data_IF_208377976363
#
_entry.id   IF_208377976363
#
_cell.length_a   1.000
_cell.length_b   1.000
_cell.length_c   1.000
_cell.angle_alpha   90.00
_cell.angle_beta   90.00
_cell.angle_gamma   90.00
#
_symmetry.space_group_name_H-M   'P 1'
#
loop_
_entity.id
_entity.type
_entity.pdbx_description
1 polymer ?
#
# COMPACT_ATOMS: atom_id res chain seq x y z
N UNK A 1 -4.67 31.44 -10.04
CA UNK A 1 -2.95 31.12 -9.76
C UNK A 1 -2.74 30.18 -9.70
N UNK A 2 -1.71 29.24 -10.58
CA UNK A 2 -1.75 28.04 -10.49
C UNK A 2 -0.45 27.98 -9.09
N UNK A 3 -0.07 27.77 -8.51
CA UNK A 3 0.89 27.27 -7.31
C UNK A 3 2.21 26.68 -8.01
N UNK A 4 3.05 26.64 -8.71
CA UNK A 4 4.09 25.67 -9.48
C UNK A 4 4.68 25.22 -8.29
N UNK A 5 4.34 23.70 -8.03
CA UNK A 5 5.11 22.77 -7.25
C UNK A 5 6.45 22.68 -7.40
N UNK A 6 6.92 23.33 -6.55
CA UNK A 6 8.56 23.36 -6.31
C UNK A 6 9.33 22.58 -5.01
N UNK A 7 9.25 21.33 -5.78
CA UNK A 7 10.07 20.85 -4.89
C UNK A 7 11.30 20.50 -5.03
N UNK A 8 11.63 21.80 -3.69
CA UNK A 8 12.97 22.02 -3.42
C UNK A 8 14.13 20.71 -2.65
N UNK A 9 14.02 19.86 -3.82
CA UNK A 9 15.17 18.93 -3.29
C UNK A 9 16.10 18.92 -3.20
N UNK A 10 16.86 19.25 -2.38
CA UNK A 10 18.18 19.03 -1.20
C UNK A 10 18.96 17.98 -1.77
N UNK A 11 20.27 18.09 -1.87
CA UNK A 11 20.91 17.18 -2.80
C UNK A 11 21.77 15.67 -1.94
N UNK A 12 21.80 15.66 -0.69
CA UNK A 12 23.08 15.44 0.06
C UNK A 12 22.47 14.45 1.43
N UNK A 13 21.46 13.84 1.53
CA UNK A 13 20.97 13.02 2.30
C UNK A 13 21.22 11.40 1.83
N UNK A 14 21.91 11.21 1.42
CA UNK A 14 21.71 9.75 0.28
C UNK A 14 22.05 8.59 1.23
N UNK A 15 22.07 8.58 2.54
CA UNK A 15 21.96 7.17 3.69
C UNK A 15 21.20 7.11 4.44
N UNK A 16 21.18 8.38 5.27
CA UNK A 16 19.92 8.96 6.01
C UNK A 16 18.40 8.52 5.41
N UNK A 17 18.47 9.28 4.62
CA UNK A 17 17.02 8.79 3.07
C UNK A 17 16.49 7.63 3.02
N UNK A 18 17.40 6.80 2.93
CA UNK A 18 17.07 5.36 2.46
C UNK A 18 16.73 4.24 3.67
N UNK A 19 17.69 4.53 4.52
CA UNK A 19 16.83 3.73 6.09
C UNK A 19 15.51 4.16 6.30
N UNK A 20 15.27 5.52 6.33
CA UNK A 20 13.92 6.22 6.62
C UNK A 20 12.54 6.16 5.56
N UNK A 21 13.12 5.69 4.45
CA UNK A 21 12.25 5.42 3.14
C UNK A 21 11.92 3.70 3.32
N UNK A 22 12.99 2.65 3.84
CA UNK A 22 12.90 1.43 4.11
C UNK A 22 11.96 1.14 5.39
N UNK A 23 11.97 2.01 6.51
CA UNK A 23 10.76 2.18 6.89
C UNK A 23 9.76 2.07 6.42
N UNK A 24 9.32 3.62 6.30
CA UNK A 24 8.04 3.69 5.49
C UNK A 24 7.57 3.32 4.77
N UNK A 25 8.04 2.45 3.67
CA UNK A 25 7.98 1.45 2.58
C UNK A 25 7.49 0.04 3.39
N UNK A 26 8.23 -0.29 4.62
CA UNK A 26 7.42 -1.26 4.97
C UNK A 26 6.11 -1.51 5.84
N UNK A 27 5.50 -0.20 5.96
CA UNK A 27 3.98 -0.49 6.38
C UNK A 27 3.07 -0.39 5.05
N UNK A 28 3.45 -0.22 4.04
CA UNK A 28 2.76 0.01 2.72
C UNK A 28 2.87 -1.20 2.08
N UNK A 29 3.93 -1.97 1.54
CA UNK A 29 4.78 -3.04 0.84
C UNK A 29 4.93 -4.44 1.30
N UNK A 30 5.10 -4.14 2.81
CA UNK A 30 5.09 -5.20 3.93
C UNK A 30 6.76 -5.22 3.78
N UNK A 31 7.59 -5.62 5.38
CA UNK A 31 9.22 -5.40 5.50
C UNK A 31 9.76 -6.34 4.48
N UNK A 32 9.33 -8.05 4.52
CA UNK A 32 10.21 -8.54 3.60
C UNK A 32 10.82 -8.22 2.36
N UNK A 33 9.48 -7.23 1.68
CA UNK A 33 9.55 -6.96 0.24
C UNK A 33 10.93 -5.43 0.29
N UNK A 34 10.17 -4.69 1.37
CA UNK A 34 11.31 -3.65 1.57
C UNK A 34 12.99 -4.12 1.68
N UNK A 35 12.94 -4.73 2.60
CA UNK A 35 13.97 -5.11 2.93
C UNK A 35 15.07 -5.79 1.49
N UNK A 36 14.40 -6.64 0.79
CA UNK A 36 14.73 -7.57 -0.32
C UNK A 36 15.51 -6.74 -1.28
N UNK A 37 13.93 -5.54 -1.83
CA UNK A 37 14.35 -4.40 -2.47
C UNK A 37 15.75 -3.71 -2.04
N UNK A 38 16.18 -3.41 -0.86
CA UNK A 38 16.60 -2.75 -0.07
C UNK A 38 18.73 -3.36 -0.38
N UNK A 39 18.19 -4.79 0.00
CA UNK A 39 19.36 -5.56 -0.19
C UNK A 39 20.18 -6.05 -1.99
N UNK A 40 18.70 -6.16 -2.94
CA UNK A 40 19.18 -6.29 -4.01
C UNK A 40 20.00 -4.87 -4.86
N UNK A 41 19.73 -3.40 -4.38
CA UNK A 41 20.05 -1.97 -4.50
C UNK A 41 21.51 -2.03 -3.86
N UNK A 42 21.88 -3.20 -3.16
CA UNK A 42 23.34 -2.61 -2.84
C UNK A 42 24.21 -3.77 -3.46
N UNK A 43 23.56 -4.56 -4.17
CA UNK A 43 24.78 -5.56 -5.21
C UNK A 43 24.88 -4.93 -6.71
N UNK A 44 26.47 -4.88 -6.59
CA UNK A 44 26.97 -3.92 -7.67
C UNK A 44 27.05 -4.97 -8.66
N UNK A 45 27.04 -6.04 -8.69
CA UNK A 45 27.57 -7.76 -9.28
C UNK A 45 26.44 -8.38 -10.07
N UNK A 46 25.28 -7.97 -9.69
CA UNK A 46 23.78 -8.51 -10.00
C UNK A 46 23.53 -8.03 -11.55
N UNK A 47 22.72 -8.97 -12.35
CA UNK A 47 21.92 -8.07 -13.32
C UNK A 47 21.09 -8.02 -12.85
N UNK A 48 20.23 -6.59 -13.65
CA UNK A 48 19.04 -5.83 -12.97
C UNK A 48 17.65 -6.67 -13.11
N UNK A 49 17.29 -7.45 -11.90
CA UNK A 49 16.03 -8.09 -12.27
C UNK A 49 14.70 -7.18 -11.56
N UNK A 50 13.61 -6.28 -13.11
CA UNK A 50 12.86 -5.30 -13.12
C UNK A 50 11.74 -6.06 -11.80
N UNK A 51 11.81 -7.24 -12.01
CA UNK A 51 10.62 -8.13 -11.14
C UNK A 51 9.99 -7.82 -9.36
N UNK A 52 11.52 -7.48 -8.72
CA UNK A 52 11.19 -7.65 -7.39
C UNK A 52 10.33 -6.16 -7.48
N UNK A 53 10.98 -5.02 -8.18
CA UNK A 53 11.03 -3.98 -8.14
C UNK A 53 9.28 -3.49 -8.52
N UNK A 54 8.57 -4.47 -9.65
CA UNK A 54 7.57 -4.27 -10.10
C UNK A 54 6.42 -4.49 -8.71
N UNK A 55 6.87 -5.34 -8.34
CA UNK A 55 6.01 -5.82 -6.96
C UNK A 55 5.65 -4.90 -5.83
N UNK A 56 7.08 -4.45 -5.82
CA UNK A 56 7.35 -3.40 -4.71
C UNK A 56 6.33 -2.26 -5.01
N UNK A 57 6.28 -1.47 -6.13
CA UNK A 57 5.39 -0.54 -6.37
C UNK A 57 3.89 -1.04 -6.45
N UNK A 58 3.71 -1.78 -6.93
CA UNK A 58 1.82 -2.84 -6.99
C UNK A 58 1.79 -2.84 -5.80
N UNK A 59 2.51 -3.42 -5.01
CA UNK A 59 2.19 -3.65 -2.98
C UNK A 59 2.29 -2.16 -2.72
N UNK A 60 2.92 -1.33 -2.81
CA UNK A 60 2.76 0.32 -2.21
C UNK A 60 1.92 0.92 -2.60
N UNK A 61 0.88 0.81 -4.28
CA UNK A 61 0.10 1.65 -4.56
C UNK A 61 -1.26 0.90 -3.43
N UNK A 62 -1.17 -0.41 -3.45
CA UNK A 62 -2.12 -1.66 -3.53
C UNK A 62 -2.63 -0.98 -1.93
N UNK A 63 -1.68 -0.89 -1.03
CA UNK A 63 -1.47 -0.51 0.49
C UNK A 63 -1.74 0.54 0.61
N UNK A 64 -0.86 1.42 -0.13
CA UNK A 64 -1.50 2.91 -0.07
C UNK A 64 -3.30 3.53 0.00
N UNK A 65 -3.49 2.85 -1.33
CA UNK A 65 -5.04 2.94 -2.01
C UNK A 65 -5.62 2.05 -0.62
N UNK A 66 -5.62 1.05 -0.21
CA UNK A 66 -6.17 0.36 0.83
C UNK A 66 -6.68 1.39 2.03
N UNK A 67 -5.32 2.33 2.16
CA UNK A 67 -5.14 3.44 3.43
C UNK A 67 -6.32 4.37 3.36
N UNK A 68 -6.54 4.83 2.21
CA UNK A 68 -7.05 5.84 1.75
C UNK A 68 -9.13 5.40 1.82
N UNK A 69 -8.65 4.17 1.06
CA UNK A 69 -10.17 3.44 0.92
C UNK A 69 -10.69 3.63 2.64
N UNK A 70 -10.22 3.10 3.60
CA UNK A 70 -10.29 2.41 4.87
C UNK A 70 -10.26 3.61 5.87
N UNK A 71 -9.97 4.79 5.45
CA UNK A 71 -9.86 6.02 6.11
C UNK A 71 -11.13 6.55 6.55
N UNK A 72 -11.62 7.23 7.89
CA UNK A 72 -12.63 7.68 8.35
C UNK A 72 -12.40 9.51 7.16
N UNK A 73 -11.18 10.36 7.37
CA UNK A 73 -11.27 11.42 6.78
C UNK A 73 -9.59 11.07 6.24
N UNK A 74 -9.62 10.93 4.73
CA UNK A 74 -8.67 11.08 3.64
C UNK A 74 -7.94 12.45 3.81
N UNK A 75 -6.27 12.55 3.85
CA UNK A 75 -5.13 13.78 4.19
C UNK A 75 -5.28 14.35 5.86
N UNK A 76 -6.08 13.65 6.90
CA UNK A 76 -6.22 13.64 8.20
C UNK A 76 -5.65 12.68 9.08
N UNK A 77 -4.49 11.69 8.64
CA UNK A 77 -4.75 10.07 9.47
C UNK A 77 -4.53 10.26 10.66
N UNK A 78 -3.89 11.53 11.36
CA UNK A 78 -3.75 11.48 13.18
C UNK A 78 -5.61 11.63 13.50
N UNK A 79 -6.02 12.47 12.86
CA UNK A 79 -7.85 12.33 13.13
C UNK A 79 -8.62 11.02 12.66
N UNK A 80 -8.39 10.41 11.43
CA UNK A 80 -8.72 9.17 11.16
C UNK A 80 -8.19 8.07 12.21
N UNK A 81 -7.07 7.61 12.74
CA UNK A 81 -6.90 7.13 13.82
C UNK A 81 -7.07 7.47 15.52
N UNK A 82 -7.04 8.35 15.62
CA UNK A 82 -8.04 8.72 16.68
C UNK A 82 -9.61 8.17 16.82
N UNK A 83 -10.15 8.52 15.54
CA UNK A 83 -11.59 8.19 15.39
C UNK A 83 -12.05 6.63 15.57
N UNK A 84 -11.13 6.44 14.59
CA UNK A 84 -10.90 4.55 14.66
C UNK A 84 -10.89 4.42 15.91
N UNK A 85 -9.66 4.81 17.27
CA UNK A 85 -9.87 4.08 18.26
C UNK A 85 -11.09 4.62 19.34
N UNK A 86 -11.43 5.66 18.72
CA UNK A 86 -12.89 5.91 19.78
C UNK A 86 -13.87 4.99 19.43
N UNK A 87 -14.03 4.73 17.86
CA UNK A 87 -14.94 3.70 17.34
C UNK A 87 -15.21 2.17 18.02
N UNK A 88 -13.83 1.71 17.73
CA UNK A 88 -13.41 0.47 18.69
C UNK A 88 -13.95 0.25 20.11
N UNK A 89 -13.68 1.46 20.49
CA UNK A 89 -14.15 1.24 22.05
C UNK A 89 -15.80 1.50 22.45
N UNK A 90 -16.63 2.29 20.98
CA UNK A 90 -17.80 1.93 21.30
C UNK A 90 -18.48 0.74 20.74
N UNK A 91 -17.72 0.20 20.06
CA UNK A 91 -18.18 -1.14 19.11
C UNK A 91 -18.33 -1.99 20.32
N UNK A 92 -16.83 -1.69 21.42
CA UNK A 92 -17.00 -2.96 22.29
C UNK A 92 -17.59 -2.65 23.82
N UNK A 93 -18.67 -1.81 24.17
CA UNK A 93 -19.18 -1.26 25.08
C UNK A 93 -20.56 -1.05 24.99
N UNK A 94 -21.27 -0.20 23.58
CA UNK A 94 -22.17 0.08 22.97
C UNK A 94 -22.60 -0.58 22.13
N UNK A 95 -22.82 -1.61 21.58
CA UNK A 95 -22.49 -2.09 19.93
C UNK A 95 -23.86 -1.64 19.35
N UNK A 96 -25.44 -1.41 19.79
CA UNK A 96 -26.45 -1.05 19.73
C UNK A 96 -26.22 0.55 18.93
N UNK A 97 -25.30 1.07 19.42
CA UNK A 97 -24.96 2.85 19.23
C UNK A 97 -24.01 3.00 18.07
N UNK A 98 -22.86 1.89 18.00
CA UNK A 98 -22.31 2.13 16.92
C UNK A 98 -22.41 2.21 15.66
N UNK A 99 -22.80 1.51 15.30
CA UNK A 99 -23.59 1.89 13.85
C UNK A 99 -24.56 3.40 13.88
N UNK A 100 -24.61 4.01 14.44
CA UNK A 100 -25.55 5.44 14.92
C UNK A 100 -24.33 6.15 14.60
N UNK A 101 -23.54 6.23 15.43
CA UNK A 101 -22.29 6.68 15.74
C UNK A 101 -21.36 7.13 14.77
N UNK A 102 -21.62 5.63 14.32
CA UNK A 102 -20.56 6.01 12.46
C UNK A 102 -21.37 6.79 11.55
N UNK A 103 -22.66 6.67 11.28
CA UNK A 103 -23.50 6.71 10.29
C UNK A 103 -23.05 8.43 10.98
N UNK A 104 -23.52 9.70 12.09
CA UNK A 104 -23.21 10.84 12.32
C UNK A 104 -21.80 10.97 12.22
N UNK A 105 -20.97 10.69 12.69
CA UNK A 105 -19.61 10.79 12.79
C UNK A 105 -18.93 10.95 11.12
N UNK A 106 -19.37 10.16 10.36
CA UNK A 106 -19.06 10.49 8.92
C UNK A 106 -19.59 10.90 8.55
N UNK A 107 -21.20 11.57 8.28
CA UNK A 107 -21.49 12.72 8.00
C UNK A 107 -21.12 14.02 8.35
N UNK A 108 -20.33 14.20 9.37
CA UNK A 108 -19.68 15.24 9.51
C UNK A 108 -18.56 15.56 9.06
N UNK A 109 -17.57 14.57 9.16
CA UNK A 109 -16.34 14.26 8.42
C UNK A 109 -16.44 14.42 6.81
N UNK A 110 -17.60 14.17 6.85
CA UNK A 110 -17.62 14.04 5.01
C UNK A 110 -17.66 15.39 4.52
N UNK A 111 -16.53 16.06 3.93
CA UNK A 111 -16.55 17.38 3.45
C UNK A 111 -16.59 17.11 1.73
N UNK A 112 -17.82 17.96 1.58
CA UNK A 112 -17.69 18.06 0.00
C UNK A 112 -16.62 17.52 -0.29
N UNK A 113 -16.19 16.51 -1.69
CA UNK A 113 -15.03 16.18 -2.45
C UNK A 113 -14.01 17.58 -2.84
N UNK A 114 -13.11 18.62 -1.98
CA UNK A 114 -12.69 19.47 -2.47
C UNK A 114 -11.34 18.64 -2.98
N UNK A 115 -11.27 19.64 -4.17
CA UNK A 115 -10.04 19.55 -5.59
C UNK A 115 -8.55 18.53 -4.56
N UNK A 116 -8.80 19.86 -3.21
CA UNK A 116 -7.22 20.11 -2.20
C UNK A 116 -7.36 18.20 -1.58
N UNK A 117 -8.65 17.62 -1.03
CA UNK A 117 -8.07 16.13 -0.78
C UNK A 117 -7.63 15.28 -1.64
N UNK A 118 -8.51 15.32 -2.84
CA UNK A 118 -7.90 14.44 -4.11
C UNK A 118 -6.12 14.96 -4.65
N UNK A 119 -5.85 16.48 -4.60
CA UNK A 119 -4.40 16.68 -4.77
C UNK A 119 -3.44 15.85 -3.78
N UNK A 120 -4.20 15.94 -2.40
CA UNK A 120 -3.26 15.87 -1.03
C UNK A 120 -3.37 13.99 -1.17
N UNK A 121 -4.18 13.18 -1.84
CA UNK A 121 -3.82 11.48 -1.71
C UNK A 121 -3.19 11.67 -3.26
N UNK A 122 -2.62 12.37 -4.04
CA UNK A 122 -2.24 12.08 -4.99
C UNK A 122 -0.42 12.51 -4.54
N UNK A 123 -0.07 13.46 -4.04
CA UNK A 123 1.46 13.47 -3.11
C UNK A 123 1.33 11.98 -2.23
N UNK A 124 0.31 12.06 -1.19
CA UNK A 124 0.46 10.66 -0.62
C UNK A 124 1.23 9.49 -1.35
N UNK A 125 0.21 9.20 -2.51
CA UNK A 125 0.65 7.82 -3.52
C UNK A 125 1.99 8.08 -3.77
N UNK A 126 2.27 9.47 -4.68
CA UNK A 126 3.85 9.78 -4.85
C UNK A 126 4.67 9.81 -4.09
N UNK A 127 5.12 10.20 -2.96
CA UNK A 127 5.60 10.11 -2.06
C UNK A 127 6.16 8.57 -1.81
N UNK A 128 4.90 8.08 -1.55
CA UNK A 128 5.15 6.23 -0.82
C UNK A 128 5.92 5.57 -2.24
N UNK A 129 5.89 6.32 -3.82
CA UNK A 129 6.15 5.18 -4.73
C UNK A 129 7.79 5.94 -4.89
N UNK A 130 8.13 7.15 -5.11
CA UNK A 130 9.05 7.72 -4.80
C UNK A 130 10.23 6.96 -3.53
N UNK A 131 9.57 6.81 -2.11
CA UNK A 131 10.32 5.90 -0.92
C UNK A 131 10.52 4.85 -1.90
N UNK A 132 9.64 4.25 -2.47
CA UNK A 132 10.02 2.41 -3.23
C UNK A 132 10.42 2.15 -3.78
N UNK A 133 11.14 3.40 -4.77
CA UNK A 133 11.98 3.57 -5.86
C UNK A 133 13.35 3.96 -5.09
N UNK A 134 13.32 4.98 -4.27
CA UNK A 134 15.02 5.09 -3.44
C UNK A 134 15.21 4.03 -2.90
N UNK A 135 14.24 2.58 -2.30
CA UNK A 135 14.72 1.41 -1.42
C UNK A 135 15.60 0.47 -2.62
N UNK A 136 14.39 0.32 -3.70
CA UNK A 136 15.27 -0.45 -5.08
C UNK A 136 16.47 0.61 -5.42
N UNK A 137 16.76 1.64 -5.00
CA UNK A 137 17.95 1.83 -5.55
C UNK A 137 18.51 3.14 -6.59
N UNK A 138 17.56 3.22 -6.85
CA UNK A 138 17.25 4.60 -7.15
C UNK A 138 17.50 6.07 -6.85
N UNK A 139 18.31 7.09 -7.25
CA UNK A 139 19.02 7.96 -7.43
C UNK A 139 18.34 9.05 -7.38
N UNK A 140 17.84 10.00 -6.47
CA UNK A 140 17.43 11.75 -6.39
C UNK A 140 17.93 12.44 -7.80
N UNK A 141 19.15 12.25 -7.96
CA UNK A 141 20.24 13.26 -8.86
C UNK A 141 19.88 12.95 -10.22
N UNK A 142 19.06 12.19 -10.94
CA UNK A 142 18.30 12.37 -12.20
C UNK A 142 17.65 13.39 -12.83
N UNK A 143 17.98 14.25 -13.92
CA UNK A 143 17.62 14.99 -14.59
C UNK A 143 15.79 14.08 -14.87
N UNK A 144 16.02 13.22 -15.17
CA UNK A 144 14.76 12.24 -15.44
C UNK A 144 13.93 11.72 -14.52
N UNK A 145 13.90 12.49 -13.02
CA UNK A 145 13.17 12.62 -11.89
C UNK A 145 11.94 12.98 -12.18
N UNK A 146 12.00 14.65 -12.17
CA UNK A 146 10.91 15.09 -12.35
C UNK A 146 10.25 14.50 -13.96
N UNK A 147 10.43 14.13 -15.06
CA UNK A 147 9.77 13.68 -15.89
C UNK A 147 9.37 12.25 -15.98
N UNK A 148 9.73 11.52 -14.85
CA UNK A 148 9.32 9.98 -14.63
C UNK A 148 8.04 10.73 -13.97
N UNK A 149 8.08 11.25 -13.12
CA UNK A 149 6.94 11.77 -11.89
C UNK A 149 5.84 12.57 -12.89
N UNK A 150 6.45 13.15 -13.66
CA UNK A 150 5.35 13.78 -14.41
C UNK A 150 4.22 12.92 -15.55
N UNK A 151 4.96 11.65 -15.83
CA UNK A 151 5.05 11.07 -16.90
C UNK A 151 3.82 9.90 -15.65
N UNK A 152 3.71 9.69 -14.69
CA UNK A 152 3.07 8.83 -13.99
C UNK A 152 1.64 9.88 -12.87
N UNK A 153 1.76 10.79 -13.23
CA UNK A 153 1.23 11.58 -11.96
C UNK A 153 -0.28 11.30 -12.49
N UNK A 154 -0.84 11.91 -14.10
CA UNK A 154 -2.43 11.61 -14.42
C UNK A 154 -2.44 9.99 -13.99
N UNK A 155 -1.65 8.98 -14.05
CA UNK A 155 -2.40 7.72 -13.28
C UNK A 155 -2.49 7.75 -12.03
N UNK A 156 -1.48 8.23 -11.55
CA UNK A 156 -1.98 8.25 -9.77
C UNK A 156 -3.13 9.33 -9.72
N UNK A 157 -3.42 10.47 -9.97
CA UNK A 157 -4.22 11.15 -9.97
C UNK A 157 -6.01 10.16 -10.24
N UNK A 158 -5.79 9.20 -11.22
CA UNK A 158 -7.10 8.30 -11.17
C UNK A 158 -6.71 7.41 -10.15
N UNK A 159 -5.79 6.85 -9.71
CA UNK A 159 -6.05 5.54 -8.60
C UNK A 159 -6.58 7.00 -7.39
N UNK A 160 -6.27 8.03 -7.17
CA UNK A 160 -6.37 8.69 -6.03
C UNK A 160 -7.90 8.87 -5.87
N UNK A 161 -8.06 9.41 -6.97
CA UNK A 161 -9.74 9.68 -7.07
C UNK A 161 -10.10 8.68 -7.45
N UNK A 162 -10.06 7.10 -7.55
CA UNK A 162 -10.77 6.05 -7.53
C UNK A 162 -10.92 5.46 -6.01
N UNK A 163 -9.99 5.58 -5.46
CA UNK A 163 -9.38 4.99 -3.96
C UNK A 163 -10.99 6.33 -3.46
N UNK A 164 -10.77 7.39 -3.21
CA UNK A 164 -11.45 8.51 -2.60
C UNK A 164 -12.94 8.10 -3.22
N UNK A 165 -13.19 7.27 -3.92
CA UNK A 165 -14.51 7.14 -4.51
C UNK A 165 -14.82 6.22 -4.17
N UNK A 166 -14.15 5.15 -3.54
CA UNK A 166 -14.32 3.97 -2.93
C UNK A 166 -14.44 4.13 -1.68
N UNK A 167 -13.68 4.94 -0.84
CA UNK A 167 -14.34 5.68 0.49
C UNK A 167 -15.59 5.73 0.80
N UNK A 168 -16.15 6.50 -0.11
CA UNK A 168 -17.61 6.91 -0.23
C UNK A 168 -18.45 6.00 -0.36
N UNK A 169 -18.23 5.52 -1.51
CA UNK A 169 -19.34 4.15 -1.76
C UNK A 169 -19.09 2.86 -0.97
N UNK A 170 -17.98 2.07 -0.18
CA UNK A 170 -18.42 0.95 0.81
C UNK A 170 -19.30 1.17 1.86
N UNK A 171 -20.13 0.79 1.68
CA UNK A 171 -21.00 0.20 3.03
C UNK A 171 -20.57 -0.06 3.97
N UNK A 172 -20.77 0.68 5.35
CA UNK A 172 -20.65 -0.35 6.73
C UNK A 172 -20.35 -1.79 6.57
N UNK A 173 -21.01 -2.17 6.49
CA UNK A 173 -21.20 -4.07 6.16
C UNK A 173 -19.96 -4.76 5.14
N UNK A 174 -19.14 -3.79 4.42
CA UNK A 174 -18.14 -3.91 3.67
C UNK A 174 -16.54 -3.23 4.01
N UNK A 175 -15.68 -4.40 4.00
CA UNK A 175 -14.43 -4.17 4.17
C UNK A 175 -13.28 -4.70 3.57
N UNK A 176 -12.77 -3.53 2.79
CA UNK A 176 -11.32 -3.96 2.03
C UNK A 176 -10.63 -4.87 2.93
N UNK A 177 -9.78 -5.95 1.97
CA UNK A 177 -9.24 -6.84 2.90
C UNK A 177 -7.53 -7.08 2.33
N UNK A 178 -6.84 -6.53 2.83
CA UNK A 178 -5.21 -6.76 2.52
C UNK A 178 -4.53 -7.71 3.78
N UNK A 179 -3.83 -8.70 3.21
CA UNK A 179 -3.52 -9.68 4.03
C UNK A 179 -1.40 -9.35 4.34
N UNK A 180 -1.08 -9.10 5.62
CA UNK A 180 -0.02 -8.62 6.01
C UNK A 180 0.77 -9.97 5.62
N UNK A 181 2.29 -9.27 5.48
CA UNK A 181 3.26 -9.63 5.29
C UNK A 181 3.89 -10.48 6.28
N UNK A 182 4.17 -11.91 6.22
CA UNK A 182 4.28 -13.12 7.47
C UNK A 182 3.22 -13.92 7.72
N UNK A 183 2.18 -13.58 7.14
CA UNK A 183 0.83 -14.17 7.44
C UNK A 183 1.17 -15.36 6.26
N UNK A 184 0.54 -17.15 6.59
CA UNK A 184 0.55 -18.23 5.57
C UNK A 184 -0.43 -18.02 4.52
N UNK A 185 -0.10 -18.51 3.74
CA UNK A 185 -0.41 -18.67 2.52
C UNK A 185 -2.25 -19.51 2.89
N UNK A 186 -3.56 -19.03 2.33
CA UNK A 186 -4.22 -19.82 2.69
C UNK A 186 -5.24 -19.77 1.36
N UNK A 187 -4.93 -20.89 0.57
CA UNK A 187 -6.10 -20.70 -0.54
C UNK A 187 -7.72 -20.34 -0.71
N UNK A 188 -8.19 -20.96 0.78
CA UNK A 188 -9.63 -20.46 0.49
C UNK A 188 -9.78 -18.75 0.84
N UNK A 189 -8.57 -18.57 0.96
CA UNK A 189 -9.27 -17.06 1.53
C UNK A 189 -8.23 -16.09 0.23
N UNK A 190 -7.39 -16.35 0.18
CA UNK A 190 -6.24 -15.97 -0.86
C UNK A 190 -6.26 -16.80 -2.37
N UNK A 191 -5.41 -15.58 -3.06
CA UNK A 191 -4.88 -16.51 -4.41
C UNK A 191 -3.75 -16.13 -4.56
N UNK A 192 -2.76 -17.06 -4.76
CA UNK A 192 -1.38 -16.44 -5.41
C UNK A 192 -1.11 -15.68 -6.45
N UNK A 193 -0.68 -14.91 -6.53
CA UNK A 193 -0.59 -13.91 -8.25
C UNK A 193 0.21 -14.99 -9.56
N UNK A 194 1.24 -15.60 -8.78
CA UNK A 194 2.00 -16.37 -9.68
C UNK A 194 1.72 -17.85 -9.65
N UNK A 195 0.62 -18.24 -9.16
CA UNK A 195 0.31 -20.23 -9.03
C UNK A 195 1.67 -20.79 -8.37
N UNK A 196 2.99 -20.46 -7.66
CA UNK A 196 3.86 -21.01 -7.41
C UNK A 196 3.75 -22.11 -6.15
N UNK A 197 2.73 -21.48 -5.35
CA UNK A 197 2.58 -22.41 -4.44
C UNK A 197 1.43 -23.76 -5.05
N UNK A 198 1.91 -24.73 -4.72
CA UNK A 198 1.04 -26.19 -4.25
C UNK A 198 2.36 -27.37 -4.39
N UNK A 199 3.25 -27.54 -4.32
CA UNK A 199 4.14 -28.47 -4.52
C UNK A 199 4.94 -28.84 -2.93
N UNK A 200 5.68 -28.10 -2.07
CA UNK A 200 6.42 -27.97 -1.48
C UNK A 200 5.69 -27.21 0.31
N UNK A 201 5.72 -28.69 1.02
CA UNK A 201 5.54 -28.50 2.37
C UNK A 201 6.50 -27.21 3.40
N UNK A 202 7.41 -26.59 2.62
CA UNK A 202 8.45 -25.87 3.14
C UNK A 202 6.93 -24.57 3.91
N UNK A 203 7.15 -24.32 5.42
CA UNK A 203 6.54 -22.69 5.77
C UNK A 203 7.01 -21.58 5.49
N UNK A 204 8.32 -21.82 5.14
CA UNK A 204 8.54 -20.27 4.51
C UNK A 204 8.58 -20.02 3.43
N UNK A 205 8.19 -21.24 2.26
CA UNK A 205 8.05 -20.98 1.02
C UNK A 205 6.30 -20.42 0.79
N UNK A 206 5.42 -20.94 1.52
CA UNK A 206 4.32 -19.97 1.92
C UNK A 206 4.09 -19.15 2.60
N UNK A 207 5.20 -18.52 3.49
CA UNK A 207 4.82 -17.39 3.73
C UNK A 207 4.56 -15.68 2.30
N UNK A 208 3.73 -14.58 2.49
CA UNK A 208 3.29 -13.91 1.94
C UNK A 208 4.08 -12.54 2.57
N UNK A 209 4.47 -12.41 0.97
CA UNK A 209 5.45 -11.27 1.24
C UNK A 209 4.41 -9.85 1.37
N UNK A 210 3.64 -9.87 0.49
CA UNK A 210 3.20 -8.68 -0.01
C UNK A 210 1.33 -8.76 -0.64
N UNK A 211 0.53 -8.26 -0.32
CA UNK A 211 -0.43 -7.97 -1.41
C UNK A 211 -0.50 -7.23 -2.43
N UNK A 212 -0.62 -7.67 -3.66
CA UNK A 212 -0.78 -7.04 -4.69
C UNK A 212 -1.84 -6.54 -5.46
N UNK A 213 -2.85 -7.19 -5.35
CA UNK A 213 -4.66 -7.04 -5.34
C UNK A 213 -5.29 -7.07 -3.90
N UNK A 214 -6.48 -5.62 -4.01
CA UNK A 214 -7.26 -5.61 -2.77
C UNK A 214 -8.09 -6.95 -2.79
N UNK A 215 -8.75 -7.38 -1.55
CA UNK A 215 -9.50 -8.67 -1.42
C UNK A 215 -11.06 -7.48 -0.71
N UNK A 216 -11.73 -7.98 -0.64
CA UNK A 216 -13.33 -7.78 0.02
C UNK A 216 -13.78 -8.60 0.40
N UNK A 217 -14.38 -8.32 1.91
CA UNK A 217 -15.40 -8.98 2.58
C UNK A 217 -16.61 -8.36 3.04
N UNK A 218 -17.48 -9.33 3.87
CA UNK A 218 -18.03 -8.30 5.33
C UNK A 218 -17.31 -8.46 6.31
N UNK A 219 -17.90 -7.09 7.26
CA UNK A 219 -17.26 -6.54 8.17
C UNK A 219 -17.71 -7.39 9.43
N UNK A 220 -18.59 -7.67 9.28
CA UNK A 220 -19.39 -9.09 10.41
C UNK A 220 -19.26 -10.48 10.07
N UNK A 221 -18.94 -10.74 8.87
CA UNK A 221 -18.87 -12.07 8.68
C UNK A 221 -17.26 -12.22 8.21
N UNK A 222 -16.73 -13.46 8.24
CA UNK A 222 -15.18 -14.05 7.70
C UNK A 222 -15.45 -14.19 6.33
N UNK A 223 -16.82 -13.80 5.58
CA UNK A 223 -17.14 -14.23 4.62
C UNK A 223 -16.32 -13.43 3.34
N UNK A 224 -15.35 -13.84 2.50
CA UNK A 224 -14.46 -13.13 1.79
C UNK A 224 -15.17 -13.69 0.04
N UNK A 225 -15.93 -11.94 -0.44
CA UNK A 225 -16.30 -11.51 -1.70
C UNK A 225 -15.80 -11.72 -3.32
N UNK A 226 -14.06 -11.09 -2.11
CA UNK A 226 -13.10 -10.86 -3.63
C UNK A 226 -11.91 -11.50 -2.98
N UNK A 227 -11.31 -12.42 -3.30
CA UNK A 227 -10.06 -12.68 -2.81
C UNK A 227 -8.81 -12.01 -3.05
N UNK A 228 -8.11 -11.61 -2.03
CA UNK A 228 -6.85 -10.92 -2.36
C UNK A 228 -5.82 -11.41 -3.19
N UNK A 229 -5.39 -10.86 -3.71
CA UNK A 229 -3.95 -11.41 -4.72
C UNK A 229 -2.88 -11.14 -3.64
N UNK A 230 -1.91 -12.34 -3.30
CA UNK A 230 -0.53 -11.86 -2.18
C UNK A 230 0.66 -12.76 -3.37
N UNK A 231 1.59 -12.37 -3.05
CA UNK A 231 2.93 -12.77 -3.77
C UNK A 231 3.69 -13.39 -2.56
N UNK A 232 4.19 -14.95 -2.43
CA UNK A 232 4.47 -15.29 -1.68
C UNK A 232 6.03 -15.63 -1.50
N UNK A 233 6.65 -15.72 -0.77
CA UNK A 233 8.34 -15.89 -0.73
C UNK A 233 8.96 -16.63 -1.90
N UNK A 234 8.38 -17.81 -2.52
CA UNK A 234 8.71 -18.49 -3.18
C UNK A 234 8.97 -17.92 -4.56
N UNK A 235 8.01 -17.06 -4.98
CA UNK A 235 8.16 -16.05 -6.22
C UNK A 235 8.87 -15.80 -6.39
N UNK A 236 9.84 -15.21 -5.11
CA UNK A 236 10.76 -14.07 -5.51
C UNK A 236 12.23 -14.53 -5.20
N UNK A 237 12.19 -16.22 -4.86
CA UNK A 237 13.03 -16.72 -4.80
C UNK A 237 13.56 -18.10 -5.92
N UNK A 238 12.51 -18.61 -6.22
CA UNK A 238 12.44 -19.53 -7.74
C UNK A 238 13.17 -19.49 -8.65
N UNK A 239 13.15 -17.74 -9.11
CA UNK A 239 13.85 -17.28 -10.59
C UNK A 239 15.48 -17.40 -9.75
N UNK A 240 15.69 -17.50 -8.57
CA UNK A 240 17.30 -17.69 -8.43
C UNK A 240 18.18 -18.86 -8.64
N UNK A 241 16.90 -19.41 -8.52
CA UNK A 241 17.34 -21.44 -9.01
C UNK A 241 17.63 -21.61 -10.28
N UNK A 242 17.81 -20.83 -11.51
CA UNK A 242 17.81 -21.39 -12.83
C UNK A 242 19.16 -21.11 -13.36
N UNK A 243 19.82 -20.38 -12.51
CA UNK A 243 20.95 -20.02 -13.48
C UNK A 243 22.33 -21.01 -12.27
N UNK A 244 22.23 -22.32 -11.80
CA UNK A 244 23.19 -23.17 -11.50
C UNK A 244 23.28 -24.39 -12.65
#
# INVERSE_FOLDING_TARGET
MSESLDFTFKSDAGSYDRKAAVERTSITMGRPLALLLHTLAQRSDAEFNPFPVQIGLQACLVGCSAKIIASWCPGHWDYADFIAAIYSRIVGTTPGLAARWRAITERQLKTPSDGAVQTEMEEYLLRNLVDALIVAGWRRSSENARTLVDTFRERIAQVAKLALRLNTMLSDDLEILIVHSDETFDEERMEDAYDVGSEEEYADVNQIVCTTEMGLKFSTEDNVLLKPKVVLQAALTGETRYDD
#
